data_IF_035767635603
#
_entry.id   IF_035767635603
#
_cell.length_a   1.000
_cell.length_b   1.000
_cell.length_c   1.000
_cell.angle_alpha   90.00
_cell.angle_beta   90.00
_cell.angle_gamma   90.00
#
_symmetry.space_group_name_H-M   'P 1'
#
loop_
_entity.id
_entity.type
_entity.pdbx_description
1 polymer ?
#
# COMPACT_ATOMS: atom_id res chain seq x y z
N UNK A 1 10.40 -12.78 -18.14
CA UNK A 1 9.90 -11.68 -17.34
C UNK A 1 8.80 -11.32 -17.85
N UNK A 2 7.80 -10.29 -17.55
CA UNK A 2 6.69 -10.39 -17.91
C UNK A 2 6.51 -8.68 -16.93
N UNK A 3 6.60 -7.59 -17.66
CA UNK A 3 6.44 -6.53 -17.10
C UNK A 3 4.77 -6.13 -16.93
N UNK A 4 4.24 -5.52 -15.44
CA UNK A 4 2.60 -4.95 -15.83
C UNK A 4 3.03 -3.72 -15.34
N UNK A 5 2.77 -2.86 -16.54
CA UNK A 5 2.69 -1.69 -16.22
C UNK A 5 1.39 -1.54 -15.68
N UNK A 6 1.41 -0.32 -14.65
CA UNK A 6 0.24 -0.56 -12.98
C UNK A 6 0.11 1.50 -13.61
N UNK A 7 -0.82 1.91 -13.44
CA UNK A 7 -1.09 3.42 -13.53
C UNK A 7 -1.82 3.13 -12.45
N UNK A 8 -1.90 4.44 -11.71
CA UNK A 8 -1.87 5.05 -10.71
C UNK A 8 -2.49 6.30 -10.08
N UNK A 9 -3.28 6.87 -9.72
CA UNK A 9 -3.85 8.54 -9.05
C UNK A 9 -3.75 8.65 -7.79
N UNK A 10 -2.36 9.39 -7.61
CA UNK A 10 -2.53 9.47 -6.33
C UNK A 10 -3.31 10.98 -6.05
N UNK A 11 -4.45 10.48 -5.38
CA UNK A 11 -5.42 11.49 -4.83
C UNK A 11 -5.54 11.99 -3.61
N UNK A 12 -5.07 13.41 -3.37
CA UNK A 12 -4.42 13.92 -2.53
C UNK A 12 -5.67 14.94 -1.94
N UNK A 13 -6.80 14.28 -0.81
CA UNK A 13 -7.44 14.76 -0.72
C UNK A 13 -7.31 15.14 0.94
N UNK A 14 -7.15 16.68 1.11
CA UNK A 14 -7.10 16.98 2.77
C UNK A 14 -7.74 16.64 4.04
N UNK A 15 -9.13 15.81 3.09
CA UNK A 15 -10.21 15.18 4.21
C UNK A 15 -10.39 13.92 4.20
N UNK A 16 -9.64 13.33 3.31
CA UNK A 16 -9.15 11.67 3.02
C UNK A 16 -8.29 11.15 3.03
N UNK A 17 -6.97 11.73 3.05
CA UNK A 17 -5.50 11.84 3.28
C UNK A 17 -5.46 11.52 1.44
N UNK A 18 -3.95 10.31 1.43
CA UNK A 18 -3.67 9.96 0.07
C UNK A 18 -4.69 8.82 -0.02
N UNK A 19 -5.27 8.47 -1.56
CA UNK A 19 -5.55 7.49 -2.17
C UNK A 19 -5.22 7.16 -3.61
N UNK A 20 -4.60 5.93 -3.39
CA UNK A 20 -4.28 5.33 -5.25
C UNK A 20 -5.60 4.17 -5.50
N UNK A 21 -5.48 4.84 -6.56
CA UNK A 21 -6.15 4.22 -7.17
C UNK A 21 -5.55 3.68 -8.50
N UNK A 22 -6.04 2.28 -8.99
CA UNK A 22 -5.61 1.82 -10.09
C UNK A 22 -6.42 1.94 -10.85
N UNK A 23 -5.87 2.15 -12.25
CA UNK A 23 -6.54 2.38 -13.78
C UNK A 23 -5.69 1.37 -14.55
N UNK A 24 -6.54 0.52 -15.40
CA UNK A 24 -6.23 -0.06 -16.47
C UNK A 24 -5.88 0.98 -18.11
N UNK A 25 -6.76 1.93 -17.84
CA UNK A 25 -6.67 2.99 -19.17
C UNK A 25 -6.20 4.33 -18.64
N UNK A 26 -5.00 4.90 -19.99
CA UNK A 26 -4.67 6.20 -19.55
C UNK A 26 -6.00 7.30 -19.65
N UNK A 27 -7.00 7.24 -18.50
CA UNK A 27 -7.78 8.76 -18.96
C UNK A 27 -7.35 9.78 -19.19
N UNK A 28 -7.35 11.37 -20.11
CA UNK A 28 -6.61 12.58 -20.09
C UNK A 28 -7.53 13.29 -19.30
N UNK A 29 -8.20 12.83 -17.96
CA UNK A 29 -8.31 13.68 -17.30
C UNK A 29 -7.50 14.64 -16.34
N UNK A 30 -7.81 16.08 -16.13
CA UNK A 30 -6.34 16.91 -15.39
C UNK A 30 -6.33 16.34 -13.75
N UNK A 31 -6.20 15.13 -13.46
CA UNK A 31 -5.13 14.71 -12.71
C UNK A 31 -3.89 14.33 -12.52
N UNK A 32 -3.06 14.45 -11.69
CA UNK A 32 -1.52 14.08 -11.63
C UNK A 32 -1.37 12.47 -11.66
N UNK A 33 -1.65 11.62 -12.88
CA UNK A 33 -1.61 10.34 -12.90
C UNK A 33 -0.29 9.89 -13.02
N UNK A 34 0.38 9.26 -12.01
CA UNK A 34 1.75 8.81 -12.00
C UNK A 34 2.01 7.53 -12.68
N UNK A 35 3.20 6.89 -13.36
CA UNK A 35 2.99 5.74 -13.68
C UNK A 35 3.84 4.70 -12.79
N UNK A 36 4.19 3.44 -12.65
CA UNK A 36 4.53 2.88 -12.17
C UNK A 36 4.96 1.29 -12.87
N UNK A 37 6.23 0.76 -13.39
CA UNK A 37 6.17 -0.71 -14.29
C UNK A 37 6.66 -1.61 -12.93
N UNK A 38 5.85 -2.44 -12.26
CA UNK A 38 5.95 -3.55 -11.55
C UNK A 38 6.30 -4.95 -12.24
N UNK A 39 8.12 -5.40 -12.13
CA UNK A 39 8.33 -6.71 -12.85
C UNK A 39 7.51 -7.86 -12.01
N UNK A 40 6.90 -8.83 -12.75
CA UNK A 40 6.84 -9.94 -12.23
C UNK A 40 8.06 -10.78 -12.11
N UNK A 41 8.65 -10.78 -10.55
CA UNK A 41 9.79 -11.42 -10.37
C UNK A 41 9.76 -12.24 -9.59
N UNK A 42 8.91 -13.86 -9.72
CA UNK A 42 8.74 -14.08 -9.19
C UNK A 42 8.17 -15.87 -9.98
N UNK A 43 8.34 -16.85 -9.42
CA UNK A 43 7.20 -18.11 -9.38
C UNK A 43 5.96 -18.04 -8.86
N UNK A 44 6.08 -16.93 -7.09
CA UNK A 44 5.14 -17.45 -6.57
C UNK A 44 3.69 -16.62 -6.92
N UNK A 45 2.91 -17.03 -6.28
CA UNK A 45 1.32 -16.45 -6.57
C UNK A 45 1.18 -15.19 -6.14
N UNK A 46 1.54 -13.90 -5.40
CA UNK A 46 1.69 -12.86 -5.17
C UNK A 46 2.83 -12.11 -4.81
N UNK A 47 3.11 -10.74 -5.09
CA UNK A 47 4.41 -9.99 -5.54
C UNK A 47 3.89 -8.80 -4.28
N UNK A 48 4.73 -8.40 -3.39
CA UNK A 48 3.98 -7.26 -2.58
C UNK A 48 5.58 -6.44 -2.93
N UNK A 49 4.85 -5.44 -3.29
CA UNK A 49 5.67 -4.24 -3.43
C UNK A 49 5.58 -3.09 -2.32
N UNK A 50 6.80 -2.15 -1.62
CA UNK A 50 6.56 -1.02 -1.45
C UNK A 50 6.95 -0.27 -1.74
N UNK A 51 6.17 0.81 -2.54
CA UNK A 51 6.83 2.06 -3.49
C UNK A 51 6.59 3.11 -2.57
N UNK A 52 7.32 4.11 -2.58
CA UNK A 52 7.41 5.36 -2.46
C UNK A 52 7.52 6.63 -3.71
N UNK A 53 6.74 7.67 -3.26
CA UNK A 53 7.57 9.12 -4.01
C UNK A 53 7.55 10.21 -3.07
N UNK A 54 8.50 11.07 -3.84
CA UNK A 54 9.16 12.31 -3.07
C UNK A 54 8.59 13.37 -4.13
N UNK A 55 7.23 13.74 -4.59
CA UNK A 55 6.68 14.65 -5.73
C UNK A 55 7.71 14.18 -6.90
N UNK A 56 7.89 13.00 -7.55
CA UNK A 56 8.64 12.84 -8.28
C UNK A 56 8.14 11.33 -8.33
N UNK A 57 8.55 10.50 -9.52
CA UNK A 57 8.17 9.46 -10.05
C UNK A 57 8.03 8.29 -9.02
N UNK A 58 7.25 7.85 -8.95
CA UNK A 58 7.28 6.64 -8.16
C UNK A 58 8.38 4.82 -8.10
N UNK A 59 8.75 5.14 -7.13
CA UNK A 59 10.32 4.23 -7.12
C UNK A 59 9.98 2.88 -5.83
N UNK A 60 9.93 1.69 -6.52
CA UNK A 60 10.49 0.46 -5.94
C UNK A 60 10.72 0.40 -4.82
N UNK A 61 11.40 0.64 -3.52
CA UNK A 61 11.80 -0.04 -2.27
C UNK A 61 11.89 -0.89 -2.03
N UNK A 62 11.43 -2.17 -1.88
CA UNK A 62 11.44 -3.38 -1.22
C UNK A 62 10.22 -4.31 -2.04
N UNK A 63 10.63 -6.02 -2.37
CA UNK A 63 9.82 -6.65 -2.85
C UNK A 63 10.08 -7.79 -1.99
N UNK A 64 8.55 -8.15 -2.05
CA UNK A 64 8.51 -9.45 -1.31
C UNK A 64 7.74 -10.63 -2.25
N UNK A 65 7.96 -12.03 -2.29
CA UNK A 65 6.81 -12.84 -2.86
C UNK A 65 5.90 -14.26 -1.71
N UNK A 66 4.84 -14.20 -2.11
CA UNK A 66 4.28 -15.18 -1.19
C UNK A 66 3.15 -15.75 -2.10
N UNK A 67 2.84 -17.42 -1.65
CA UNK A 67 2.14 -18.14 -1.99
C UNK A 67 0.87 -18.00 -2.01
N UNK A 68 0.66 -17.66 -0.76
CA UNK A 68 -0.25 -17.21 0.04
C UNK A 68 -1.17 -15.46 0.07
N UNK A 69 -2.46 -14.96 -0.06
CA UNK A 69 -2.89 -14.34 -0.08
C UNK A 69 -2.71 -13.63 1.48
N UNK A 70 -3.17 -14.62 2.33
CA UNK A 70 -3.38 -13.79 3.42
C UNK A 70 -2.11 -13.87 4.02
N UNK A 71 -0.92 -13.96 4.12
CA UNK A 71 0.23 -13.64 4.45
C UNK A 71 1.21 -12.54 3.94
N UNK A 72 0.47 -11.93 2.44
CA UNK A 72 0.69 -10.75 2.31
C UNK A 72 0.06 -9.92 2.91
N UNK A 73 -1.12 -10.14 2.88
CA UNK A 73 -1.83 -9.10 3.47
C UNK A 73 -1.53 -9.12 5.01
N UNK A 74 -1.11 -9.99 5.95
CA UNK A 74 -0.49 -9.92 7.27
C UNK A 74 0.70 -9.33 7.30
N UNK A 75 1.76 -9.10 6.12
CA UNK A 75 2.83 -8.35 6.25
C UNK A 75 2.58 -7.00 5.65
N UNK A 76 1.57 -6.80 5.28
CA UNK A 76 1.22 -5.15 4.98
C UNK A 76 0.78 -4.60 5.81
N UNK A 77 -0.41 -5.19 6.82
CA UNK A 77 -0.15 -4.76 8.40
C UNK A 77 0.40 -4.88 9.32
N UNK A 78 1.66 -5.61 9.22
CA UNK A 78 2.70 -5.60 10.18
C UNK A 78 3.29 -4.26 9.43
N UNK A 79 3.99 -4.44 8.32
CA UNK A 79 4.61 -3.03 7.76
C UNK A 79 3.60 -1.43 8.20
N UNK A 80 2.59 -1.78 8.24
CA UNK A 80 1.85 -0.51 9.10
C UNK A 80 1.61 -0.21 10.54
N UNK A 81 1.67 -1.23 10.72
CA UNK A 81 1.43 -1.54 12.21
C UNK A 81 3.10 -1.22 13.10
N UNK A 82 4.35 -1.77 12.69
CA UNK A 82 5.24 -1.29 12.91
C UNK A 82 5.76 0.35 12.31
N UNK A 83 5.11 0.87 11.76
CA UNK A 83 5.40 2.60 11.51
C UNK A 83 4.19 3.68 12.63
N UNK A 84 2.59 2.89 12.63
CA UNK A 84 1.60 3.36 13.63
C UNK A 84 1.29 3.09 14.50
N UNK A 85 1.99 1.95 15.35
CA UNK A 85 1.50 0.99 16.35
C UNK A 85 0.40 0.87 16.63
N UNK A 86 -0.40 0.61 15.03
CA UNK A 86 -2.14 0.57 15.43
C UNK A 86 -2.22 -0.34 14.16
N UNK A 87 -3.57 -0.84 13.54
CA UNK A 87 -3.90 -1.14 12.58
C UNK A 87 -4.61 -0.39 11.50
N UNK A 88 -4.69 -0.30 9.99
CA UNK A 88 -5.07 0.92 9.39
C UNK A 88 -6.59 1.11 9.76
N UNK A 89 -7.36 2.44 9.65
CA UNK A 89 -8.48 2.69 10.00
C UNK A 89 -9.27 3.20 8.53
N UNK A 90 -10.48 2.71 8.56
CA UNK A 90 -11.34 2.82 7.15
C UNK A 90 -12.44 4.30 8.02
N UNK A 91 -12.36 5.82 7.57
CA UNK A 91 -13.51 6.20 8.08
C UNK A 91 -14.94 6.51 7.25
N UNK A 92 -15.72 5.28 7.99
CA UNK A 92 -16.59 5.30 6.97
C UNK A 92 -17.62 6.72 8.08
N UNK A 93 -18.85 6.63 7.66
CA UNK A 93 -19.87 8.16 8.43
C UNK A 93 -19.71 7.33 10.01
N UNK A 94 -20.10 6.11 10.41
CA UNK A 94 -20.02 5.76 11.85
C UNK A 94 -18.80 5.83 12.43
N UNK A 95 -16.93 5.74 12.16
CA UNK A 95 -15.86 5.74 12.31
C UNK A 95 -15.45 7.23 12.08
N UNK A 96 -15.85 7.92 11.60
CA UNK A 96 -15.61 9.39 11.73
C UNK A 96 -15.33 10.07 13.35
N UNK A 97 -16.42 9.33 14.48
CA UNK A 97 -16.94 9.84 15.86
C UNK A 97 -15.84 9.17 16.36
N UNK A 98 -15.47 8.13 15.88
CA UNK A 98 -13.99 7.21 16.81
C UNK A 98 -12.34 7.78 16.70
N UNK A 99 -12.30 8.34 15.32
CA UNK A 99 -11.25 9.00 14.99
C UNK A 99 -10.81 10.44 15.69
N UNK A 100 -12.49 11.46 16.18
CA UNK A 100 -12.24 12.36 16.45
C UNK A 100 -12.27 11.88 18.21
N UNK A 101 -11.95 10.72 18.64
CA UNK A 101 -12.25 10.27 20.24
C UNK A 101 -10.93 9.32 20.34
N UNK A 102 -9.36 9.37 19.20
CA UNK A 102 -8.70 8.53 19.79
C UNK A 102 -8.69 7.34 19.18
N UNK A 103 -9.52 6.22 19.08
CA UNK A 103 -9.37 5.13 19.12
C UNK A 103 -9.07 4.47 18.16
N UNK A 104 -7.47 4.17 17.52
CA UNK A 104 -7.21 3.02 16.94
C UNK A 104 -7.35 1.96 17.37
N UNK A 105 -7.68 0.89 16.19
CA UNK A 105 -7.81 -0.56 16.33
C UNK A 105 -6.09 -0.96 17.29
N UNK A 106 -6.96 -2.14 17.85
CA UNK A 106 -5.16 -2.70 18.74
C UNK A 106 -4.55 -3.56 17.15
N UNK A 107 -3.10 -3.45 17.44
CA UNK A 107 -2.83 -4.86 16.43
C UNK A 107 -2.94 -5.99 16.89
N UNK A 108 -3.41 -7.20 16.24
CA UNK A 108 -3.16 -8.29 16.70
C UNK A 108 -2.32 -8.98 17.24
N UNK A 109 -2.68 -10.57 18.40
CA UNK A 109 -0.96 -10.78 18.91
C UNK A 109 0.08 -11.75 17.73
N UNK A 110 -0.86 -12.10 16.63
CA UNK A 110 0.06 -12.79 15.25
C UNK A 110 0.46 -11.60 14.21
N UNK A 111 0.21 -10.32 14.54
CA UNK A 111 0.31 -9.65 13.49
C UNK A 111 1.74 -9.05 14.36
N UNK A 112 1.34 -8.76 16.16
CA UNK A 112 2.48 -8.34 16.29
C UNK A 112 4.01 -9.19 16.87
N UNK A 113 3.60 -10.13 17.08
CA UNK A 113 4.93 -11.00 17.22
C UNK A 113 5.31 -11.67 15.83
N UNK A 114 5.32 -11.14 14.73
CA UNK A 114 5.97 -11.66 13.56
C UNK A 114 7.01 -10.28 13.61
N UNK A 115 7.94 -11.34 12.78
CA UNK A 115 9.69 -10.65 12.67
C UNK A 115 9.24 -9.22 12.02
N UNK A 116 10.43 -8.47 12.61
CA UNK A 116 10.52 -6.98 12.03
C UNK A 116 10.62 -6.80 10.81
N UNK A 117 10.20 -6.16 10.22
CA UNK A 117 10.51 -6.01 8.47
C UNK A 117 11.50 -4.66 8.53
N UNK A 118 12.49 -5.25 7.95
CA UNK A 118 13.21 -3.94 7.45
C UNK A 118 12.99 -3.05 6.58
N UNK A 119 12.35 -1.77 6.81
CA UNK A 119 12.11 -1.51 5.84
C UNK A 119 12.19 0.48 6.31
N UNK A 120 12.85 1.27 5.80
CA UNK A 120 13.00 2.69 5.94
C UNK A 120 12.67 3.21 5.22
N UNK A 121 11.09 4.30 5.26
CA UNK A 121 10.22 5.27 5.16
C UNK A 121 10.84 6.50 5.25
N UNK A 122 11.48 7.49 3.76
CA UNK A 122 12.30 8.73 3.65
C UNK A 122 10.90 9.59 4.03
N UNK A 123 11.28 10.44 5.15
CA UNK A 123 10.51 11.16 5.83
C UNK A 123 9.92 12.34 4.24
N UNK A 124 8.64 12.44 4.40
CA UNK A 124 8.19 13.26 3.26
C UNK A 124 7.45 12.70 2.57
N UNK A 125 7.63 11.53 2.09
CA UNK A 125 7.17 10.55 0.68
C UNK A 125 6.23 9.68 0.95
N UNK A 126 5.19 9.80 0.17
CA UNK A 126 4.01 8.97 0.27
C UNK A 126 4.54 7.07 0.27
N UNK A 127 4.12 6.69 1.17
CA UNK A 127 4.68 5.19 0.81
C UNK A 127 3.70 4.05 0.73
N UNK A 128 3.16 3.48 -0.18
CA UNK A 128 2.22 2.43 -0.69
C UNK A 128 3.16 1.40 -0.42
N UNK A 129 1.84 0.12 0.07
CA UNK A 129 2.36 -1.04 -0.10
C UNK A 129 1.25 -1.65 -1.61
N UNK A 130 1.44 -2.46 -2.00
CA UNK A 130 0.68 -2.86 -3.52
C UNK A 130 1.02 -4.75 -3.58
N UNK A 131 -0.24 -5.54 -3.11
CA UNK A 131 -0.28 -7.17 -3.42
C UNK A 131 -0.51 -7.44 -4.77
N UNK A 132 0.39 -7.31 -5.95
CA UNK A 132 -0.20 -8.13 -7.14
C UNK A 132 -0.48 -9.39 -7.11
N UNK A 133 -1.37 -10.02 -7.62
CA UNK A 133 -1.66 -11.49 -7.84
C UNK A 133 -1.21 -11.51 -9.37
N UNK A 134 -0.27 -12.45 -9.55
CA UNK A 134 0.93 -12.42 -10.57
C UNK A 134 0.17 -13.81 -11.84
N UNK A 135 -1.11 -14.21 -11.48
CA UNK A 135 -1.55 -14.65 -12.74
C UNK A 135 -2.89 -14.15 -13.35
N UNK A 136 -3.33 -13.52 -12.69
CA UNK A 136 -4.58 -12.64 -12.90
C UNK A 136 -4.00 -11.26 -13.19
N UNK A 137 -2.71 -10.63 -12.90
CA UNK A 137 -2.31 -9.63 -13.29
C UNK A 137 -2.87 -8.18 -12.76
N UNK A 138 -3.56 -8.47 -11.30
CA UNK A 138 -3.94 -7.25 -10.64
C UNK A 138 -4.00 -7.37 -9.31
N UNK A 139 -4.30 -6.13 -8.53
CA UNK A 139 -3.81 -5.95 -7.46
C UNK A 139 -5.16 -5.65 -6.60
N UNK A 140 -4.85 -6.99 -5.77
CA UNK A 140 -5.65 -7.15 -5.07
C UNK A 140 -5.70 -6.93 -3.65
N UNK A 141 -4.80 -5.98 -3.13
CA UNK A 141 -4.47 -5.27 -2.06
C UNK A 141 -3.46 -4.29 -1.95
N UNK A 142 -4.04 -2.92 -1.63
CA UNK A 142 -3.04 -2.16 -1.28
C UNK A 142 -3.34 -1.44 -0.08
N UNK A 143 -2.24 -0.83 0.17
CA UNK A 143 -2.47 -0.06 1.54
C UNK A 143 -1.12 1.17 1.56
N UNK A 144 -1.79 2.35 2.40
CA UNK A 144 -1.10 3.16 2.02
C UNK A 144 -0.42 3.65 3.72
N UNK A 145 0.69 3.67 3.54
CA UNK A 145 1.83 3.86 5.09
C UNK A 145 1.79 5.32 5.18
N UNK A 146 2.08 6.43 4.35
CA UNK A 146 1.76 7.42 4.28
C UNK A 146 0.93 8.70 3.59
N UNK A 147 0.26 9.85 5.08
CA UNK A 147 1.08 10.72 5.32
C UNK A 147 0.78 11.00 6.92
N UNK A 148 1.41 11.46 7.72
CA UNK A 148 1.66 12.16 8.92
C UNK A 148 2.16 13.48 9.04
#
# INVERSE_FOLDING_TARGET
MSEIIIYFRLLRDYRHGSELIIDDEEDEEDFDQHEIELEKTGEDRYSLYIVASDCGPFTVFKEKYFDDLDMAEKYSLKLFAQKHDCLPFVVTGTTSAYHDKGYYPKVPEDIESMEEIDFEVISGEHTFVIVLDNKYEDVVYDLVICPM
#
